data_IF_913781511941
#
_entry.id   IF_913781511941
#
_cell.length_a   1.000
_cell.length_b   1.000
_cell.length_c   1.000
_cell.angle_alpha   90.00
_cell.angle_beta   90.00
_cell.angle_gamma   90.00
#
_symmetry.space_group_name_H-M   'P 1'
#
loop_
_entity.id
_entity.type
_entity.pdbx_description
1 polymer ?
#
# COMPACT_ATOMS: atom_id res chain seq x y z
N UNK A 1 -1.73 -9.26 22.25
CA UNK A 1 -0.98 -8.55 21.13
C UNK A 1 -2.37 -8.87 19.86
N UNK A 2 -3.08 -8.27 19.24
CA UNK A 2 -4.74 -8.38 18.03
C UNK A 2 -3.47 -8.12 16.62
N UNK A 3 -3.46 -8.73 16.16
CA UNK A 3 -3.18 -8.89 14.32
C UNK A 3 -4.09 -9.03 13.52
N UNK A 4 -3.93 -7.58 12.94
CA UNK A 4 -5.45 -8.14 11.52
C UNK A 4 -4.36 -7.74 10.46
N UNK A 5 -5.37 -8.70 9.21
CA UNK A 5 -4.41 -9.08 7.84
C UNK A 5 -5.30 -8.56 6.61
N UNK A 6 -4.65 -8.53 6.23
CA UNK A 6 -5.18 -7.60 4.65
C UNK A 6 -4.23 -8.12 3.46
N UNK A 7 -4.81 -7.52 2.22
CA UNK A 7 -4.24 -8.29 0.52
C UNK A 7 -4.30 -6.82 0.14
N UNK A 8 -3.48 -7.14 -1.25
CA UNK A 8 -2.95 -6.60 -2.49
C UNK A 8 -3.66 -6.93 -3.47
N UNK A 9 -4.87 -5.43 -3.71
CA UNK A 9 -5.61 -5.28 -5.11
C UNK A 9 -6.83 -6.54 -5.50
N UNK A 10 -6.67 -7.50 -6.01
CA UNK A 10 -6.95 -8.58 -6.72
C UNK A 10 -7.72 -9.68 -5.59
N UNK A 11 -8.61 -9.82 -5.13
CA UNK A 11 -9.51 -10.74 -4.58
C UNK A 11 -9.77 -12.09 -5.81
N UNK A 12 -8.29 -13.23 -5.81
CA UNK A 12 -8.48 -14.40 -6.49
C UNK A 12 -9.47 -15.23 -5.82
N UNK A 13 -10.23 -15.07 -5.18
CA UNK A 13 -11.41 -15.74 -4.71
C UNK A 13 -12.72 -15.74 -5.56
N UNK A 14 -12.47 -14.32 -6.23
CA UNK A 14 -13.10 -13.80 -7.10
C UNK A 14 -13.47 -14.14 -8.16
N UNK A 15 -14.08 -14.90 -9.08
CA UNK A 15 -14.78 -14.97 -10.93
C UNK A 15 -14.47 -13.54 -11.32
N UNK A 16 -13.44 -13.35 -12.63
CA UNK A 16 -13.33 -12.32 -13.01
C UNK A 16 -14.25 -10.89 -12.28
N UNK A 17 -12.97 -10.38 -11.22
CA UNK A 17 -13.41 -9.32 -10.42
C UNK A 17 -11.93 -8.28 -10.46
N UNK A 18 -10.89 -8.33 -11.40
CA UNK A 18 -9.68 -7.43 -11.28
C UNK A 18 -10.21 -5.65 -11.12
N UNK A 19 -9.66 -5.42 -10.15
CA UNK A 19 -9.99 -3.92 -10.34
C UNK A 19 -8.95 -3.13 -10.83
N UNK A 20 -8.20 -3.82 -11.77
CA UNK A 20 -7.41 -3.32 -12.69
C UNK A 20 -6.89 -2.94 -13.90
N UNK A 21 -8.53 -3.19 -14.59
CA UNK A 21 -8.81 -3.24 -16.11
C UNK A 21 -7.81 -1.99 -16.42
N UNK A 22 -7.11 -2.00 -17.69
CA UNK A 22 -6.48 -1.26 -18.45
C UNK A 22 -6.84 -1.01 -19.72
N UNK A 23 -6.45 0.75 -19.98
CA UNK A 23 -6.43 1.48 -21.16
C UNK A 23 -4.82 1.78 -21.78
N UNK A 24 -4.29 1.18 -21.89
CA UNK A 24 -3.08 1.81 -22.47
C UNK A 24 -3.34 3.02 -23.47
N UNK A 25 -2.37 4.03 -23.08
CA UNK A 25 -2.33 5.46 -24.46
C UNK A 25 -2.33 4.94 -25.48
N UNK A 26 -1.42 3.93 -26.30
CA UNK A 26 -1.42 3.72 -27.61
C UNK A 26 -3.27 3.32 -28.11
N UNK A 27 -3.69 2.21 -27.21
CA UNK A 27 -5.07 1.99 -27.37
C UNK A 27 -5.91 3.36 -27.37
N UNK A 28 -5.79 3.90 -26.24
CA UNK A 28 -6.46 5.40 -26.24
C UNK A 28 -6.10 6.42 -27.79
N UNK A 29 -5.54 6.48 -28.16
CA UNK A 29 -5.34 7.36 -29.23
C UNK A 29 -5.45 6.79 -30.68
N UNK A 30 -5.73 5.38 -30.40
CA UNK A 30 -5.98 4.91 -31.49
C UNK A 30 -7.51 4.86 -31.86
N UNK A 31 -8.13 5.67 -30.83
CA UNK A 31 -9.48 5.68 -30.48
C UNK A 31 -10.04 7.05 -31.32
N UNK A 32 -11.26 6.90 -32.03
CA UNK A 32 -12.13 8.20 -32.75
C UNK A 32 -11.60 9.22 -31.68
N UNK A 33 -12.03 10.47 -31.67
CA UNK A 33 -11.40 11.10 -30.06
C UNK A 33 -12.81 11.74 -29.37
N UNK A 34 -14.24 11.78 -29.97
CA UNK A 34 -15.66 11.42 -29.29
C UNK A 34 -15.48 9.96 -29.10
N UNK A 35 -14.92 9.10 -29.57
CA UNK A 35 -14.84 8.21 -28.14
C UNK A 35 -14.04 7.54 -26.89
N UNK A 36 -13.09 8.52 -26.92
CA UNK A 36 -12.22 8.24 -25.74
C UNK A 36 -12.30 8.60 -24.63
N UNK A 37 -13.59 9.23 -24.24
CA UNK A 37 -13.86 9.65 -22.95
C UNK A 37 -14.74 8.40 -22.59
N UNK A 38 -15.45 8.07 -23.51
CA UNK A 38 -16.04 7.24 -23.32
C UNK A 38 -15.87 5.74 -22.97
N UNK A 39 -14.65 5.38 -23.33
CA UNK A 39 -13.87 4.01 -23.19
C UNK A 39 -13.11 4.27 -21.81
N UNK A 40 -12.52 5.65 -21.31
CA UNK A 40 -11.72 5.39 -19.68
C UNK A 40 -12.90 5.14 -19.07
N UNK A 41 -14.40 5.86 -18.97
CA UNK A 41 -15.56 5.91 -18.22
C UNK A 41 -15.48 4.48 -18.63
N UNK A 42 -15.96 3.64 -19.72
CA UNK A 42 -16.39 2.48 -19.53
C UNK A 42 -15.56 1.85 -18.56
N UNK A 43 -14.01 1.53 -18.71
CA UNK A 43 -13.34 0.75 -17.66
C UNK A 43 -12.96 0.96 -16.51
N UNK A 44 -13.24 2.54 -16.04
CA UNK A 44 -12.89 2.94 -15.24
C UNK A 44 -14.71 2.62 -13.70
N UNK A 45 -15.73 2.43 -14.74
CA UNK A 45 -17.07 1.87 -14.26
C UNK A 45 -16.36 0.49 -13.79
N UNK A 46 -16.00 -0.34 -14.38
CA UNK A 46 -15.98 -1.66 -14.35
C UNK A 46 -14.74 -1.86 -13.22
N UNK A 47 -14.05 -0.98 -13.10
CA UNK A 47 -12.50 -1.16 -12.39
C UNK A 47 -13.43 -0.68 -10.58
N UNK A 48 -14.26 0.27 -10.84
CA UNK A 48 -15.21 0.45 -9.71
C UNK A 48 -16.11 -0.67 -9.15
N UNK A 49 -17.02 -0.91 -10.11
CA UNK A 49 -17.89 -2.50 -9.98
C UNK A 49 -16.73 -3.51 -9.50
N UNK A 50 -15.92 -3.70 -10.04
CA UNK A 50 -14.99 -5.13 -9.50
C UNK A 50 -14.55 -4.87 -8.30
N UNK A 51 -14.49 -2.95 -7.71
CA UNK A 51 -13.68 -3.10 -6.07
C UNK A 51 -15.03 -3.08 -5.72
N UNK A 52 -16.29 -3.14 -5.67
CA UNK A 52 -17.54 -2.70 -4.90
C UNK A 52 -17.86 -4.58 -4.61
N UNK A 53 -17.88 -5.24 -5.36
CA UNK A 53 -17.34 -6.71 -5.65
C UNK A 53 -16.49 -7.49 -4.17
N UNK A 54 -14.92 -6.64 -4.39
CA UNK A 54 -14.10 -6.98 -3.93
C UNK A 54 -14.21 -6.36 -2.19
N UNK A 55 -15.04 -5.24 -1.90
CA UNK A 55 -15.51 -4.72 -0.85
C UNK A 55 -16.63 -5.76 0.02
N UNK A 56 -17.58 -6.29 -0.88
CA UNK A 56 -18.71 -7.12 -0.41
C UNK A 56 -17.89 -8.41 0.46
N UNK A 57 -16.80 -8.92 -0.86
CA UNK A 57 -15.86 -10.13 -0.28
C UNK A 57 -15.09 -9.93 0.72
N UNK A 58 -14.62 -8.97 1.20
CA UNK A 58 -13.55 -8.29 2.17
C UNK A 58 -14.87 -8.81 3.11
N UNK A 59 -15.59 -8.32 3.40
CA UNK A 59 -16.98 -7.80 4.47
C UNK A 59 -17.16 -9.15 4.56
N UNK A 60 -17.61 -10.10 3.40
CA UNK A 60 -18.24 -11.92 4.16
C UNK A 60 -17.10 -12.39 4.88
N UNK A 61 -15.46 -12.40 4.62
CA UNK A 61 -14.57 -12.58 4.93
C UNK A 61 -13.71 -12.16 6.32
N UNK A 62 -14.80 -11.08 6.86
CA UNK A 62 -13.94 -10.06 8.12
C UNK A 62 -12.93 -9.54 7.66
N UNK A 63 -12.64 -9.03 6.02
CA UNK A 63 -10.93 -8.41 5.98
C UNK A 63 -11.44 -6.97 6.30
N UNK A 64 -10.68 -6.56 7.34
CA UNK A 64 -11.09 -5.23 7.21
C UNK A 64 -10.03 -4.51 6.47
N UNK A 65 -8.41 -4.82 6.43
CA UNK A 65 -7.27 -4.16 5.30
C UNK A 65 -7.30 -4.71 3.88
N UNK A 66 -7.25 -3.65 3.57
CA UNK A 66 -7.34 -3.71 1.72
C UNK A 66 -6.44 -2.64 1.06
N UNK A 67 -5.57 -3.39 0.39
CA UNK A 67 -4.99 -1.88 -0.90
C UNK A 67 -5.48 -1.81 -1.86
N UNK A 68 -6.20 -0.79 -1.89
CA UNK A 68 -6.73 -0.59 -3.80
C UNK A 68 -5.53 -0.80 -4.32
N UNK A 69 -5.91 -0.98 -5.87
CA UNK A 69 -5.34 -0.65 -7.19
C UNK A 69 -5.16 0.84 -7.13
N UNK A 70 -3.86 0.97 -7.85
CA UNK A 70 -3.37 2.47 -8.60
C UNK A 70 -3.86 2.42 -9.89
N UNK A 71 -4.10 1.04 -10.10
CA UNK A 71 -4.72 1.00 -11.79
C UNK A 71 -6.36 1.02 -12.05
N UNK A 72 -6.74 1.60 -11.01
CA UNK A 72 -8.01 1.55 -10.72
C UNK A 72 -9.14 2.87 -11.62
N UNK A 73 -8.30 3.72 -12.08
CA UNK A 73 -8.18 4.44 -12.86
C UNK A 73 -7.67 4.53 -13.91
N UNK A 74 -7.69 4.03 -15.50
CA UNK A 74 -6.90 4.05 -16.28
C UNK A 74 -6.42 5.65 -16.75
N UNK A 75 -5.05 5.99 -16.83
CA UNK A 75 -4.44 7.22 -17.71
C UNK A 75 -5.01 8.46 -16.59
N UNK A 76 -5.18 8.28 -15.40
CA UNK A 76 -5.44 9.57 -14.73
C UNK A 76 -4.68 10.83 -14.84
N UNK A 77 -3.70 10.14 -14.76
CA UNK A 77 -1.88 11.02 -14.50
C UNK A 77 -1.18 11.24 -15.81
N UNK A 78 -1.70 10.89 -16.87
CA UNK A 78 -1.15 10.97 -18.28
C UNK A 78 -1.06 12.88 -18.78
N UNK A 79 -0.38 13.01 -19.03
CA UNK A 79 -0.30 14.59 -19.65
C UNK A 79 -0.95 14.72 -20.18
N UNK A 80 -1.69 13.76 -21.40
CA UNK A 80 -2.16 14.19 -22.96
C UNK A 80 -3.80 13.77 -22.66
N UNK A 81 -3.99 13.29 -21.29
CA UNK A 81 -5.78 12.52 -21.10
C UNK A 81 -6.16 13.26 -20.15
N UNK A 82 -5.50 13.70 -18.82
CA UNK A 82 -6.29 14.34 -17.84
C UNK A 82 -7.68 14.74 -17.85
N UNK A 83 -8.25 13.88 -17.28
CA UNK A 83 -9.57 13.93 -17.03
C UNK A 83 -10.53 13.89 -15.79
N UNK A 84 -11.60 14.01 -15.98
CA UNK A 84 -12.14 14.02 -14.74
C UNK A 84 -12.57 12.42 -14.06
N UNK A 85 -12.21 11.84 -13.27
CA UNK A 85 -12.79 10.28 -12.51
C UNK A 85 -13.57 10.58 -11.44
N UNK A 86 -13.60 11.74 -11.23
CA UNK A 86 -14.22 11.75 -9.53
C UNK A 86 -16.06 12.15 -10.21
N UNK A 87 -16.63 13.50 -10.92
CA UNK A 87 -17.81 13.97 -11.16
C UNK A 87 -18.73 12.64 -11.71
N UNK A 88 -18.62 12.11 -12.58
CA UNK A 88 -18.87 10.84 -13.47
C UNK A 88 -19.05 9.64 -12.51
N UNK A 89 -18.53 9.23 -11.63
CA UNK A 89 -18.60 8.26 -10.86
C UNK A 89 -18.85 8.20 -9.34
N UNK A 90 -19.35 9.58 -8.88
CA UNK A 90 -19.76 10.05 -7.71
C UNK A 90 -20.48 9.34 -6.97
N UNK A 91 -21.58 8.70 -7.03
CA UNK A 91 -22.24 8.18 -6.85
C UNK A 91 -21.82 6.56 -6.17
N UNK A 92 -20.83 6.01 -7.22
CA UNK A 92 -19.84 4.75 -7.60
C UNK A 92 -19.16 5.26 -6.16
N UNK A 93 -17.95 5.92 -5.83
CA UNK A 93 -17.26 7.00 -5.04
C UNK A 93 -17.99 6.89 -3.62
N UNK A 94 -19.01 7.20 -3.43
CA UNK A 94 -19.79 7.64 -2.32
C UNK A 94 -20.40 5.95 -1.91
N UNK A 95 -20.58 5.07 -2.81
CA UNK A 95 -21.55 3.36 -2.01
C UNK A 95 -19.81 3.13 -1.45
N UNK A 96 -18.91 3.23 -2.17
CA UNK A 96 -17.58 2.44 -1.83
C UNK A 96 -17.23 3.10 -0.68
N UNK A 97 -17.30 4.42 -0.52
CA UNK A 97 -16.95 5.20 0.88
C UNK A 97 -17.76 4.61 2.17
N UNK A 98 -19.24 3.99 1.89
CA UNK A 98 -20.17 4.18 3.07
C UNK A 98 -19.80 2.32 3.14
N UNK A 99 -19.62 1.63 2.38
CA UNK A 99 -18.70 0.59 3.05
C UNK A 99 -17.83 0.30 4.27
N UNK A 100 -16.88 1.41 3.68
CA UNK A 100 -15.06 1.24 4.29
C UNK A 100 -15.63 1.62 5.57
N UNK A 101 -16.71 2.61 5.77
CA UNK A 101 -17.08 3.24 6.85
C UNK A 101 -17.69 2.63 8.05
N UNK A 102 -19.25 1.72 7.19
CA UNK A 102 -19.73 0.70 7.70
C UNK A 102 -19.15 0.02 8.60
N UNK A 103 -17.92 -0.81 7.90
CA UNK A 103 -17.74 -2.34 7.70
C UNK A 103 -16.07 -1.89 8.56
N UNK A 104 -15.96 -0.52 8.78
CA UNK A 104 -14.37 0.20 9.32
C UNK A 104 -12.81 -0.28 8.95
N UNK A 105 -13.57 -0.45 7.55
CA UNK A 105 -12.04 -0.82 6.73
C UNK A 105 -11.17 -0.20 6.64
N UNK A 106 -9.62 -0.35 6.57
CA UNK A 106 -8.49 0.80 6.75
C UNK A 106 -7.93 0.28 5.15
N UNK A 107 -8.40 1.24 4.59
CA UNK A 107 -7.81 1.73 3.00
C UNK A 107 -6.18 1.60 2.96
N UNK A 108 -5.81 1.79 1.62
CA UNK A 108 -4.51 2.25 1.89
C UNK A 108 -4.10 1.99 0.15
N UNK A 109 -3.47 2.79 -0.74
CA UNK A 109 -3.03 2.82 -1.85
C UNK A 109 -1.13 2.61 -1.57
N UNK A 110 -0.66 2.09 -3.06
CA UNK A 110 1.00 2.54 -3.17
C UNK A 110 1.53 2.61 -4.57
N UNK A 111 1.69 3.73 -4.63
CA UNK A 111 1.69 4.26 -6.15
C UNK A 111 3.07 3.72 -6.28
N UNK A 112 3.00 3.61 -7.90
CA UNK A 112 4.21 2.54 -8.29
C UNK A 112 6.01 3.48 -7.97
N UNK A 113 6.85 3.14 -8.27
CA UNK A 113 8.03 3.03 -8.26
C UNK A 113 8.45 4.49 -8.80
N UNK A 114 7.85 5.18 -9.67
CA UNK A 114 7.66 6.45 -10.16
C UNK A 114 7.26 7.78 -9.42
N UNK A 115 7.16 7.45 -8.45
CA UNK A 115 6.69 8.54 -7.54
C UNK A 115 7.95 8.55 -6.83
N UNK A 116 8.77 9.39 -6.93
CA UNK A 116 9.94 9.69 -6.73
C UNK A 116 10.36 11.32 -6.05
N UNK A 117 10.45 11.47 -5.23
CA UNK A 117 11.13 12.91 -4.55
C UNK A 117 12.40 13.03 -4.42
N UNK A 118 13.15 12.20 -4.55
CA UNK A 118 14.94 12.01 -4.30
C UNK A 118 15.37 12.34 -5.86
N UNK A 119 14.49 12.41 -7.08
CA UNK A 119 15.02 12.70 -8.20
C UNK A 119 15.94 14.49 -8.23
N UNK A 120 17.00 14.81 -9.07
CA UNK A 120 17.49 16.07 -9.37
C UNK A 120 16.89 16.69 -10.60
N UNK A 121 16.16 16.09 -11.40
CA UNK A 121 14.99 16.48 -12.35
C UNK A 121 13.54 16.71 -11.89
N UNK A 122 13.34 18.12 -11.37
CA UNK A 122 11.98 18.84 -11.28
C UNK A 122 10.71 18.49 -11.35
N UNK A 123 10.69 17.80 -13.04
CA UNK A 123 9.48 17.11 -13.78
C UNK A 123 9.43 15.88 -12.77
N UNK A 124 10.09 14.93 -12.74
CA UNK A 124 10.11 13.48 -11.77
C UNK A 124 9.40 14.28 -10.87
N UNK A 125 9.71 15.06 -9.91
CA UNK A 125 9.03 15.51 -8.38
C UNK A 125 7.53 15.84 -8.94
N UNK A 126 7.47 16.75 -9.79
CA UNK A 126 5.95 17.03 -9.88
C UNK A 126 5.08 16.35 -10.52
N UNK A 127 5.77 15.19 -11.47
CA UNK A 127 4.35 13.76 -11.70
C UNK A 127 4.68 12.86 -10.75
N UNK A 128 5.43 12.58 -9.07
CA UNK A 128 5.38 12.17 -7.88
C UNK A 128 4.04 12.76 -7.52
N UNK A 129 4.26 14.47 -7.07
CA UNK A 129 3.08 14.96 -6.60
C UNK A 129 1.89 14.94 -7.04
N UNK A 130 1.62 14.92 -8.92
CA UNK A 130 0.27 14.49 -8.88
C UNK A 130 -0.06 13.33 -9.17
N UNK A 131 1.06 12.13 -9.07
CA UNK A 131 0.20 10.57 -8.77
C UNK A 131 -0.20 10.67 -7.16
N UNK A 132 0.88 11.53 -6.06
CA UNK A 132 0.46 11.52 -4.85
C UNK A 132 -1.36 12.12 -5.01
N UNK A 133 -1.70 13.11 -5.38
CA UNK A 133 -2.72 13.64 -5.43
C UNK A 133 -3.80 13.18 -5.97
N UNK A 134 -3.00 11.87 -7.30
CA UNK A 134 -4.80 11.02 -7.57
C UNK A 134 -4.96 10.00 -6.62
N UNK A 135 -4.06 9.51 -5.70
CA UNK A 135 -4.48 8.91 -5.10
C UNK A 135 -5.13 9.33 -3.60
N UNK A 136 -4.63 10.20 -3.27
CA UNK A 136 -5.57 10.87 -2.11
C UNK A 136 -6.73 11.41 -2.70
N UNK A 137 -6.85 12.17 -4.26
CA UNK A 137 -8.12 12.61 -4.96
C UNK A 137 -9.30 11.63 -4.69
N UNK A 138 -8.95 9.80 -4.90
CA UNK A 138 -9.62 8.98 -4.76
C UNK A 138 -9.66 8.83 -3.68
N UNK A 139 -9.05 8.83 -2.47
CA UNK A 139 -9.42 8.60 -0.77
C UNK A 139 -10.59 9.67 -0.35
N UNK A 140 -10.24 10.86 -0.66
CA UNK A 140 -10.91 12.06 -0.78
C UNK A 140 -12.58 11.73 -1.15
N UNK A 141 -12.57 11.18 -2.23
CA UNK A 141 -14.15 10.42 -3.46
C UNK A 141 -14.84 9.68 -2.34
N UNK A 142 -14.08 8.46 -1.97
CA UNK A 142 -14.54 7.74 -0.63
C UNK A 142 -14.63 7.96 0.71
N UNK A 143 -14.66 9.48 0.93
CA UNK A 143 -14.49 9.85 2.30
C UNK A 143 -13.65 8.99 3.47
N UNK A 144 -12.35 8.60 2.69
CA UNK A 144 -12.32 7.79 3.33
C UNK A 144 -10.32 8.25 4.25
N UNK A 145 -10.32 9.50 4.03
CA UNK A 145 -8.97 10.08 4.33
C UNK A 145 -8.62 9.98 5.99
N UNK A 146 -9.91 9.89 6.57
CA UNK A 146 -9.49 9.51 8.28
C UNK A 146 -8.68 8.22 8.01
N UNK A 147 -8.73 7.20 7.63
CA UNK A 147 -8.29 5.71 7.48
C UNK A 147 -7.12 5.26 6.81
N UNK A 148 -7.58 6.29 5.61
CA UNK A 148 -6.54 5.64 4.16
C UNK A 148 -5.16 6.37 4.43
N UNK A 149 -4.30 5.82 4.04
CA UNK A 149 -2.72 5.71 3.76
C UNK A 149 -2.50 5.89 2.49
N UNK A 150 -1.04 6.67 2.06
CA UNK A 150 -0.53 6.05 0.59
C UNK A 150 0.61 5.85 0.98
N UNK A 151 0.97 4.47 0.33
CA UNK A 151 2.60 4.38 1.47
C UNK A 151 3.79 4.41 -0.16
N UNK A 152 4.93 5.01 -0.24
CA UNK A 152 5.94 5.06 -0.73
C UNK A 152 6.96 4.23 -0.48
N UNK A 153 8.10 4.26 -1.56
CA UNK A 153 9.58 4.32 -1.04
C UNK A 153 10.26 6.01 -1.32
N UNK A 154 11.20 6.07 -0.42
CA UNK A 154 12.10 7.40 -0.64
C UNK A 154 12.90 7.39 -2.06
N UNK A 155 13.18 6.64 -2.53
CA UNK A 155 13.60 5.80 -3.88
C UNK A 155 14.74 5.74 -4.02
N UNK A 156 15.41 6.32 -5.22
CA UNK A 156 17.11 5.83 -5.57
C UNK A 156 17.73 6.69 -4.77
N UNK A 157 18.94 6.45 -5.11
CA UNK A 157 20.26 6.93 -4.85
C UNK A 157 20.84 8.15 -5.90
N UNK A 158 20.32 7.60 -6.97
CA UNK A 158 21.47 9.30 -7.85
C UNK A 158 22.79 8.65 -7.98
N UNK A 159 23.42 7.62 -7.25
CA UNK A 159 25.05 8.03 -7.48
C UNK A 159 25.06 7.95 -5.97
N UNK A 160 24.50 9.46 -4.89
CA UNK A 160 24.68 9.14 -3.53
C UNK A 160 23.63 9.49 -2.86
N UNK A 161 23.76 7.99 -2.11
CA UNK A 161 22.46 8.46 -0.64
C UNK A 161 22.18 9.33 0.03
N UNK A 162 23.55 10.39 0.41
CA UNK A 162 23.17 11.54 1.44
C UNK A 162 22.90 12.52 0.41
N UNK A 163 23.45 12.73 -0.77
CA UNK A 163 22.67 13.83 -1.26
C UNK A 163 21.47 13.70 -2.11
N UNK A 164 20.86 12.38 -1.91
CA UNK A 164 19.44 12.17 -2.60
C UNK A 164 18.93 12.50 -1.28
N UNK A 165 18.85 12.04 -0.40
CA UNK A 165 17.63 11.76 1.14
C UNK A 165 17.43 13.40 1.10
N UNK A 166 18.94 14.05 1.10
CA UNK A 166 18.52 15.80 1.78
C UNK A 166 17.65 16.39 0.15
N UNK A 167 17.99 15.85 -0.85
CA UNK A 167 16.70 16.06 -1.96
C UNK A 167 15.61 15.55 -1.81
N UNK A 168 15.56 14.34 -1.27
CA UNK A 168 13.90 14.18 -0.71
C UNK A 168 13.59 15.19 0.17
N UNK A 169 14.03 15.30 1.02
CA UNK A 169 13.48 16.20 2.51
C UNK A 169 13.21 17.84 1.70
N UNK A 170 13.77 18.04 0.78
CA UNK A 170 13.71 19.52 -0.08
C UNK A 170 12.40 19.13 -0.68
N UNK A 171 12.57 18.73 -1.65
CA UNK A 171 11.10 18.03 -2.91
C UNK A 171 10.27 17.82 -2.38
N UNK A 172 10.24 16.98 -0.83
CA UNK A 172 9.07 16.75 0.24
C UNK A 172 7.83 18.21 0.43
N UNK A 173 8.49 18.63 0.10
CA UNK A 173 7.96 20.35 0.95
C UNK A 173 6.95 20.77 -0.56
N UNK A 174 6.73 20.51 -1.62
CA UNK A 174 6.11 20.69 -2.90
C UNK A 174 4.73 19.87 -2.56
N UNK A 175 5.16 18.80 -2.32
CA UNK A 175 3.92 17.83 -1.74
C UNK A 175 2.71 18.67 -0.92
N UNK A 176 1.61 18.78 -1.00
CA UNK A 176 0.64 19.78 -0.74
C UNK A 176 0.40 19.11 0.83
N UNK A 177 -0.04 19.91 2.29
CA UNK A 177 0.06 19.78 3.73
C UNK A 177 -0.39 18.40 3.89
N UNK A 178 -1.99 18.30 3.08
CA UNK A 178 -3.19 17.55 3.33
C UNK A 178 -2.79 15.68 2.78
N UNK A 179 -2.17 15.87 1.53
CA UNK A 179 -1.66 14.86 1.18
C UNK A 179 -0.30 14.36 2.12
N UNK A 180 0.33 15.33 2.26
CA UNK A 180 1.53 14.46 3.29
C UNK A 180 0.62 14.07 4.47
N UNK A 181 -0.26 14.35 4.93
CA UNK A 181 -0.64 13.91 6.28
C UNK A 181 -1.14 12.26 6.10
N UNK A 182 -1.62 11.85 4.81
CA UNK A 182 -1.85 10.64 4.21
C UNK A 182 -0.91 9.76 3.93
N UNK A 183 0.37 10.37 3.71
CA UNK A 183 1.45 9.60 3.26
C UNK A 183 2.19 8.82 4.26
N UNK A 184 2.92 7.50 3.90
CA UNK A 184 3.96 6.65 5.10
C UNK A 184 5.07 6.51 4.07
N UNK A 185 6.21 5.73 4.86
CA UNK A 185 7.31 5.95 3.78
C UNK A 185 7.29 4.29 4.17
N UNK A 186 8.16 3.62 3.20
CA UNK A 186 8.43 2.16 3.70
C UNK A 186 10.30 1.88 3.21
N UNK A 187 10.46 1.31 4.02
CA UNK A 187 12.00 0.66 3.77
C UNK A 187 11.88 -0.14 2.68
N UNK A 188 13.04 -0.57 1.61
CA UNK A 188 13.08 -0.83 0.33
C UNK A 188 14.39 -1.78 0.50
N UNK A 189 14.07 -2.91 -0.58
CA UNK A 189 15.26 -4.18 -0.81
C UNK A 189 16.02 -3.59 -1.63
N UNK A 190 16.93 -2.35 -1.59
CA UNK A 190 17.63 -1.98 -2.21
C UNK A 190 18.85 -1.00 -1.73
N UNK A 191 18.43 -0.10 -1.54
CA UNK A 191 18.66 1.69 -1.87
C UNK A 191 18.44 2.11 -0.03
N UNK A 192 17.38 2.27 0.85
CA UNK A 192 17.20 2.20 2.11
C UNK A 192 16.55 1.60 2.76
N UNK A 193 17.66 1.03 4.02
CA UNK A 193 17.25 0.41 4.56
C UNK A 193 16.00 1.00 6.08
N UNK A 194 15.96 0.13 6.88
CA UNK A 194 14.88 0.23 8.07
C UNK A 194 15.21 1.48 8.77
N UNK A 195 16.69 1.79 8.82
CA UNK A 195 17.12 2.98 9.73
C UNK A 195 17.16 4.11 9.24
N UNK A 196 17.47 3.87 7.88
CA UNK A 196 17.75 5.26 7.16
C UNK A 196 16.04 5.53 7.04
N UNK A 197 15.33 5.08 6.78
CA UNK A 197 14.23 5.20 6.46
C UNK A 197 13.29 5.86 7.37
N UNK A 198 13.60 5.01 8.75
CA UNK A 198 13.14 5.49 10.05
C UNK A 198 13.64 7.04 10.49
N UNK A 199 14.63 7.23 10.20
CA UNK A 199 15.43 8.57 10.17
C UNK A 199 14.84 9.44 9.21
N UNK A 200 14.32 9.49 8.54
CA UNK A 200 13.52 10.60 7.53
C UNK A 200 12.38 10.08 7.78
N UNK A 201 11.12 9.35 8.73
CA UNK A 201 10.17 9.35 8.61
C UNK A 201 9.89 10.34 10.46
N UNK A 202 10.87 9.81 11.08
CA UNK A 202 10.86 11.07 12.15
C UNK A 202 11.05 12.24 12.05
N UNK A 203 11.81 12.68 10.96
CA UNK A 203 12.46 14.27 10.24
C UNK A 203 11.13 14.59 9.87
N UNK A 204 10.56 13.85 9.43
CA UNK A 204 9.67 14.83 8.73
C UNK A 204 7.99 14.32 9.15
N UNK A 205 7.98 13.59 10.22
CA UNK A 205 7.06 13.41 10.73
C UNK A 205 5.85 12.85 9.87
N UNK A 206 6.22 11.40 9.45
CA UNK A 206 5.36 10.43 8.75
C UNK A 206 5.27 9.24 8.75
N UNK A 207 4.49 8.23 9.13
CA UNK A 207 4.42 6.84 9.69
C UNK A 207 5.35 6.10 8.72
N UNK A 208 5.99 5.18 9.64
CA UNK A 208 6.59 4.60 8.52
C UNK A 208 5.91 3.04 8.77
N UNK A 209 5.63 2.44 7.33
CA UNK A 209 5.64 0.96 7.15
C UNK A 209 6.89 0.27 7.26
N UNK A 210 6.65 -0.67 7.96
CA UNK A 210 7.96 -2.02 7.70
C UNK A 210 7.75 -2.69 6.66
N UNK A 211 8.67 -2.83 5.74
CA UNK A 211 8.30 -4.16 4.94
C UNK A 211 9.08 -5.10 5.58
N UNK A 212 9.07 -6.32 6.30
CA UNK A 212 10.06 -6.73 6.78
C UNK A 212 10.86 -8.34 5.83
N UNK A 213 10.00 -8.29 4.44
CA UNK A 213 10.80 -8.65 3.43
C UNK A 213 12.16 -8.35 2.43
N UNK A 214 11.46 -7.16 2.32
CA UNK A 214 12.96 -5.94 2.33
C UNK A 214 13.94 -5.88 3.01
N UNK A 215 13.70 -5.50 4.42
CA UNK A 215 14.25 -5.56 5.53
C UNK A 215 15.07 -6.54 5.64
N UNK A 216 14.80 -7.76 5.20
CA UNK A 216 16.30 -9.48 5.23
C UNK A 216 16.54 -9.24 4.04
N UNK A 217 16.16 -8.33 2.89
CA UNK A 217 16.75 -7.99 1.42
C UNK A 217 17.96 -7.44 1.94
N UNK A 218 17.71 -6.29 2.53
CA UNK A 218 18.58 -4.97 2.47
C UNK A 218 18.65 -4.67 3.95
N UNK A 219 19.08 -5.50 4.65
CA UNK A 219 19.38 -5.78 6.58
C UNK A 219 20.37 -4.92 6.80
N UNK A 220 21.75 -4.87 6.09
CA UNK A 220 22.48 -4.36 6.76
C UNK A 220 23.05 -4.76 7.61
N UNK A 221 23.63 -3.59 9.07
CA UNK A 221 23.56 -4.21 10.15
C UNK A 221 22.67 -3.64 11.45
N UNK A 222 21.23 -3.69 10.69
CA UNK A 222 20.26 -3.26 11.62
C UNK A 222 19.77 -4.57 12.14
N UNK A 223 19.63 -4.27 13.57
CA UNK A 223 18.81 -4.84 14.33
C UNK A 223 17.39 -4.71 14.58
N UNK A 224 16.17 -5.83 13.87
CA UNK A 224 15.22 -4.97 13.94
C UNK A 224 14.31 -4.54 15.46
N UNK A 225 14.86 -5.89 16.38
CA UNK A 225 13.87 -5.38 17.62
C UNK A 225 14.74 -4.26 18.19
N UNK A 226 15.61 -3.81 17.70
CA UNK A 226 15.88 -1.97 18.38
C UNK A 226 15.01 -1.21 17.51
N UNK A 227 14.80 -1.37 16.67
CA UNK A 227 14.20 -0.15 16.03
C UNK A 227 12.59 0.03 16.37
N UNK A 228 11.79 -1.28 16.12
CA UNK A 228 10.44 -1.80 15.76
C UNK A 228 9.86 -0.51 16.63
N UNK A 229 10.17 -0.51 18.23
CA UNK A 229 9.57 0.42 19.27
C UNK A 229 9.22 1.81 18.38
N UNK A 230 10.85 2.41 18.08
CA UNK A 230 10.53 3.61 17.12
C UNK A 230 9.82 3.94 15.74
N UNK A 231 9.86 2.72 14.74
CA UNK A 231 8.91 2.26 13.83
C UNK A 231 7.19 2.76 14.28
N UNK A 232 6.81 1.86 15.60
CA UNK A 232 5.24 1.75 15.78
C UNK A 232 5.11 3.47 16.12
N UNK A 233 5.95 4.07 17.12
CA UNK A 233 5.96 5.16 17.78
C UNK A 233 5.51 6.28 16.52
N UNK A 234 6.13 5.63 15.06
CA UNK A 234 5.97 7.23 14.23
C UNK A 234 4.19 6.90 13.47
N UNK A 235 3.51 5.99 14.14
CA UNK A 235 2.34 5.95 14.34
C UNK A 235 1.52 6.52 15.12
N UNK A 236 1.63 6.94 16.08
CA UNK A 236 1.20 7.53 17.79
C UNK A 236 0.55 9.20 17.04
N UNK A 237 1.14 9.61 15.79
CA UNK A 237 0.86 11.49 15.31
C UNK A 237 -0.84 11.22 14.80
N UNK A 238 -0.80 10.35 14.31
CA UNK A 238 -2.27 9.89 13.66
C UNK A 238 -3.11 9.28 14.01
N UNK A 239 -2.78 9.01 15.58
CA UNK A 239 -3.60 8.17 16.39
C UNK A 239 -4.09 6.72 15.77
N UNK A 240 -3.00 5.78 14.95
CA UNK A 240 -3.52 4.57 14.07
C UNK A 240 -2.79 3.57 14.53
N UNK A 241 -3.16 2.23 14.53
CA UNK A 241 -2.60 1.05 14.46
C UNK A 241 -1.32 0.92 13.43
N UNK A 242 -0.15 0.82 14.47
CA UNK A 242 1.11 0.37 12.89
C UNK A 242 0.69 -0.23 11.99
N UNK A 243 1.30 -0.14 10.63
CA UNK A 243 1.03 -0.95 9.70
C UNK A 243 2.50 -1.60 9.12
N UNK A 244 2.74 -3.15 8.97
CA UNK A 244 3.49 -3.59 8.34
C UNK A 244 3.22 -4.34 6.96
N UNK A 245 4.16 -4.67 6.01
CA UNK A 245 4.46 -5.46 4.49
C UNK A 245 4.64 -6.34 5.04
N UNK A 246 4.41 -7.54 4.67
CA UNK A 246 4.97 -9.17 5.08
C UNK A 246 4.31 -9.82 3.16
N UNK A 247 6.05 -10.24 3.10
CA UNK A 247 6.09 -11.75 1.88
C UNK A 247 7.46 -12.22 2.74
N UNK A 248 7.56 -13.12 1.33
CA UNK A 248 8.65 -13.77 1.44
C UNK A 248 9.23 -14.49 0.01
N UNK A 249 10.62 -14.45 -0.05
CA UNK A 249 11.47 -14.91 -1.61
C UNK A 249 10.78 -16.04 -2.23
N UNK A 250 10.95 -15.80 -3.45
CA UNK A 250 10.29 -16.98 -4.14
C UNK A 250 10.89 -18.20 -4.12
N UNK A 251 12.44 -17.81 -4.25
CA UNK A 251 13.49 -18.94 -3.76
C UNK A 251 14.64 -17.71 -3.33
N UNK A 252 16.27 -18.99 -2.92
CA UNK A 252 17.20 -18.20 -2.18
C UNK A 252 17.70 -17.16 -3.56
N UNK A 253 17.78 -18.21 -4.89
CA UNK A 253 18.76 -17.39 -6.15
C UNK A 253 17.19 -16.24 -7.05
N UNK A 254 16.16 -15.94 -6.24
CA UNK A 254 15.15 -14.79 -6.76
C UNK A 254 14.95 -14.54 -5.52
N UNK A 255 15.73 -14.34 -4.43
CA UNK A 255 15.48 -13.35 -3.16
C UNK A 255 14.17 -12.23 -3.29
N UNK A 256 14.17 -11.10 -3.91
CA UNK A 256 13.87 -10.08 -3.87
C UNK A 256 12.86 -10.34 -4.71
N UNK A 257 12.06 -11.42 -5.23
CA UNK A 257 10.78 -12.00 -5.85
C UNK A 257 10.13 -12.24 -4.60
N UNK A 258 8.53 -11.60 -5.33
CA UNK A 258 7.52 -12.67 -3.99
C UNK A 258 6.77 -13.73 -4.20
N UNK A 259 7.09 -14.88 -3.15
CA UNK A 259 6.37 -15.97 -3.55
C UNK A 259 5.18 -16.06 -3.95
N UNK A 260 4.67 -17.11 -4.43
CA UNK A 260 2.70 -17.26 -4.52
C UNK A 260 2.27 -16.78 -3.26
N UNK A 261 2.64 -18.10 -2.16
CA UNK A 261 2.36 -17.47 -0.64
C UNK A 261 3.61 -17.12 0.42
N UNK A 262 3.06 -16.87 1.47
CA UNK A 262 3.95 -16.71 2.26
C UNK A 262 4.41 -17.54 3.26
N UNK A 263 5.90 -17.33 3.20
CA UNK A 263 6.35 -18.86 4.09
C UNK A 263 6.42 -18.12 5.87
N UNK A 264 5.35 -19.31 6.58
CA UNK A 264 5.52 -18.67 7.99
C UNK A 264 6.79 -19.43 8.61
N UNK A 265 7.58 -20.32 8.64
CA UNK A 265 8.99 -20.19 8.76
C UNK A 265 9.72 -18.99 8.57
N UNK A 266 9.65 -18.18 7.16
CA UNK A 266 10.25 -16.71 7.16
C UNK A 266 9.86 -16.07 7.87
N UNK A 267 8.34 -15.24 8.04
CA UNK A 267 8.16 -14.47 9.23
C UNK A 267 7.89 -14.48 10.81
N UNK A 268 8.10 -15.40 10.79
CA UNK A 268 8.13 -15.88 12.35
C UNK A 268 8.93 -15.11 13.02
N UNK A 269 9.95 -15.36 13.04
CA UNK A 269 10.87 -14.17 13.92
C UNK A 269 10.38 -12.85 14.22
N UNK A 270 9.53 -12.16 13.01
CA UNK A 270 9.32 -10.99 13.22
C UNK A 270 7.87 -11.04 13.94
N UNK A 271 7.28 -12.41 13.93
CA UNK A 271 6.21 -12.59 14.99
C UNK A 271 6.73 -12.47 16.46
N UNK A 272 8.26 -13.00 16.64
CA UNK A 272 8.57 -12.76 17.80
C UNK A 272 9.13 -11.81 18.50
N UNK A 273 9.43 -10.97 17.50
CA UNK A 273 10.10 -9.62 17.84
C UNK A 273 8.89 -8.77 18.29
N UNK A 274 7.94 -8.76 17.65
CA UNK A 274 6.59 -7.89 17.93
C UNK A 274 5.64 -8.42 19.10
N UNK A 275 5.77 -9.75 19.18
CA UNK A 275 5.60 -10.38 20.34
C UNK A 275 6.14 -9.87 21.58
N UNK A 276 7.71 -9.79 22.01
CA UNK A 276 8.04 -8.61 22.87
C UNK A 276 8.00 -7.41 23.55
N UNK A 277 7.27 -6.89 21.87
CA UNK A 277 6.30 -5.78 22.35
C UNK A 277 5.06 -5.44 22.96
N UNK A 278 4.05 -7.21 22.48
CA UNK A 278 2.85 -6.93 22.91
C UNK A 278 1.76 -6.05 22.30
N UNK A 279 2.09 -5.51 21.07
CA UNK A 279 1.94 -3.71 21.07
C UNK A 279 0.73 -4.20 19.20
N UNK A 280 -0.60 -4.24 19.10
CA UNK A 280 -1.51 -4.34 18.20
C UNK A 280 -0.71 -3.85 16.83
N UNK A 281 -0.77 -4.28 15.91
CA UNK A 281 -0.53 -4.31 14.54
C UNK A 281 -1.57 -4.80 13.52
N UNK A 282 -1.38 -4.43 12.37
CA UNK A 282 -1.85 -4.71 11.11
C UNK A 282 -0.95 -5.10 10.21
N UNK A 283 -1.04 -5.56 9.21
CA UNK A 283 -0.15 -6.29 7.88
C UNK A 283 -0.95 -6.69 6.77
N UNK A 284 -0.59 -5.73 5.67
CA UNK A 284 -0.64 -6.11 4.40
C UNK A 284 0.17 -7.55 4.05
N UNK A 285 -0.32 -7.87 2.97
CA UNK A 285 0.13 -9.40 3.02
C UNK A 285 0.21 -9.09 1.14
N UNK A 286 1.62 -9.23 0.82
CA UNK A 286 2.02 -8.55 -0.59
C UNK A 286 2.91 -10.11 -1.21
N UNK A 287 1.53 -11.24 -1.11
CA UNK A 287 2.05 -12.15 -2.00
C UNK A 287 1.44 -12.40 -3.65
N UNK A 288 1.93 -13.19 -4.26
CA UNK A 288 0.60 -13.39 -5.70
C UNK A 288 -0.53 -14.14 -5.84
N UNK A 289 -0.62 -15.05 -5.07
CA UNK A 289 -1.99 -15.86 -4.34
C UNK A 289 -2.59 -14.64 -3.67
N UNK A 290 -2.55 -13.35 -3.39
CA UNK A 290 -3.78 -12.52 -2.74
C UNK A 290 -4.25 -12.90 -1.64
N UNK A 291 -5.54 -12.92 -1.35
CA UNK A 291 -6.32 -13.10 -0.22
C UNK A 291 -6.08 -14.35 0.09
N UNK A 292 -5.79 -15.64 -0.76
CA UNK A 292 -5.39 -17.31 -0.69
C UNK A 292 -4.46 -16.79 0.21
N UNK A 293 -3.25 -16.52 -0.36
CA UNK A 293 -2.07 -16.46 0.55
C UNK A 293 -2.10 -15.62 1.90
N UNK A 294 -2.83 -14.41 2.40
CA UNK A 294 -3.37 -14.01 3.67
C UNK A 294 -4.28 -15.02 4.40
N UNK A 295 -5.24 -15.63 4.12
CA UNK A 295 -6.16 -16.66 4.40
C UNK A 295 -5.78 -17.61 5.00
N UNK A 296 -4.24 -18.19 3.89
CA UNK A 296 -3.58 -19.60 4.48
C UNK A 296 -2.89 -18.98 5.32
N UNK A 297 -2.17 -17.53 5.57
CA UNK A 297 -1.12 -17.35 6.73
C UNK A 297 -1.27 -16.96 8.33
N UNK A 298 -2.61 -16.44 7.92
CA UNK A 298 -3.56 -16.89 9.21
C UNK A 298 -4.06 -18.06 9.66
N UNK A 299 -4.27 -19.03 8.59
CA UNK A 299 -4.49 -20.40 9.16
C UNK A 299 -3.30 -20.59 10.16
N UNK A 300 -2.62 -20.80 8.95
CA UNK A 300 -1.05 -21.55 9.99
C UNK A 300 -0.54 -20.83 11.05
N UNK A 301 -0.50 -19.52 11.40
CA UNK A 301 -0.25 -18.57 12.52
C UNK A 301 -1.26 -18.60 13.58
N UNK A 302 -2.61 -19.29 13.20
CA UNK A 302 -3.67 -19.80 14.17
C UNK A 302 -3.38 -21.36 15.02
N UNK A 303 -2.58 -22.18 13.80
CA UNK A 303 -2.30 -23.61 14.37
C UNK A 303 -0.80 -23.23 15.46
N UNK A 304 -0.30 -22.37 15.45
CA UNK A 304 0.83 -21.83 16.31
C UNK A 304 0.53 -22.02 18.10
N UNK A 305 0.52 -22.75 18.94
CA UNK A 305 0.33 -23.11 20.28
C UNK A 305 0.79 -21.75 21.10
N UNK A 306 -0.49 -21.29 21.54
CA UNK A 306 -0.85 -20.38 22.28
C UNK A 306 -1.63 -18.96 21.39
N UNK A 307 -1.46 -19.11 20.02
CA UNK A 307 -1.90 -17.73 18.98
C UNK A 307 -3.78 -18.51 19.33
N UNK A 308 -4.49 -17.87 19.84
CA UNK A 308 -5.64 -17.69 19.19
C UNK A 308 -6.67 -17.10 18.08
N UNK A 309 -7.21 -17.80 16.96
CA UNK A 309 -7.57 -17.29 15.65
C UNK A 309 -8.93 -16.93 15.77
N UNK A 310 -9.37 -15.57 16.00
CA UNK A 310 -10.21 -14.52 16.31
C UNK A 310 -11.32 -14.61 15.06
N UNK A 311 -11.07 -14.55 13.68
CA UNK A 311 -11.68 -14.01 12.34
C UNK A 311 -10.98 -14.53 11.36
N UNK A 312 -11.60 -14.85 10.27
CA UNK A 312 -10.77 -15.11 9.02
C UNK A 312 -9.49 -14.64 8.57
N UNK A 313 -9.41 -12.90 9.19
CA UNK A 313 -8.73 -12.35 8.81
C UNK A 313 -7.72 -11.86 10.38
N UNK A 314 -7.96 -12.24 11.32
CA UNK A 314 -7.25 -11.93 12.90
C UNK A 314 -7.26 -13.11 13.58
N UNK A 315 -5.91 -12.87 13.73
CA UNK A 315 -5.21 -13.56 15.16
C UNK A 315 -5.13 -12.62 16.52
N UNK A 316 -5.30 -13.18 17.54
CA UNK A 316 -4.07 -13.28 19.02
C UNK A 316 -3.54 -13.76 19.43
N UNK A 317 -2.32 -13.23 19.48
CA UNK A 317 -0.89 -13.81 19.62
C UNK A 317 -0.46 -13.28 21.24
#
# INVERSE_FOLDING_TARGET
>A
MKIRFGYVANALGLWNASPSKSLTFSRFSALPKNERLDKLKEVTAQNLQHTKRILHYNIAHEIELYRFSSSLVPLATHPEVLWDYITPFKNEWEELGQLIHQFQMRPSFHPNQFTLFTSPKVEVTQNAVKDMEFHYSMLQAMNALERGVINIHIGGAYGDKRVAIERFHHNLKSLPYEIKKVMTLENDDKTYDVKETLEACEKENIPMILDYHHYMANKGEVDLAYYLSRIFRTWEARNMVPKVHLSSPKAENAFRSHADFVSLEFVLPFFKIAKERNQDFDVMIEAKQKDKAMLKLVEDIGAIRGVKRISSSVVEW
#
